data_IF_239157159572
#
_entry.id   IF_239157159572
#
_cell.length_a   1.000
_cell.length_b   1.000
_cell.length_c   1.000
_cell.angle_alpha   90.00
_cell.angle_beta   90.00
_cell.angle_gamma   90.00
#
_symmetry.space_group_name_H-M   'P 1'
#
loop_
_entity.id
_entity.type
_entity.pdbx_description
1 polymer ?
#
# COMPACT_ATOMS: atom_id res chain seq x y z
N UNK A 1 45.90 -40.55 1.44
CA UNK A 1 45.10 -39.67 2.23
C UNK A 1 43.75 -38.88 1.50
N UNK A 2 43.68 -39.17 -0.19
CA UNK A 2 42.75 -38.47 -0.80
C UNK A 2 41.32 -39.54 -0.97
N UNK A 3 41.45 -40.53 -0.45
CA UNK A 3 39.74 -41.01 -0.29
C UNK A 3 39.37 -40.31 0.68
N UNK A 4 39.96 -40.28 2.19
CA UNK A 4 39.15 -39.83 3.10
C UNK A 4 37.98 -38.85 3.04
N UNK A 5 38.63 -37.52 2.19
CA UNK A 5 38.32 -36.10 1.29
C UNK A 5 36.84 -36.58 0.51
N UNK A 6 36.68 -37.72 0.23
CA UNK A 6 35.49 -37.85 -0.92
C UNK A 6 34.44 -38.46 0.10
N UNK A 7 34.60 -39.13 1.13
CA UNK A 7 34.07 -39.47 1.62
C UNK A 7 32.96 -38.43 2.21
N UNK A 8 33.97 -37.86 3.48
CA UNK A 8 33.42 -36.16 3.76
C UNK A 8 32.78 -35.51 3.12
N UNK A 9 33.03 -35.32 1.55
CA UNK A 9 31.78 -34.20 0.70
C UNK A 9 30.52 -35.48 0.16
N UNK A 10 30.81 -36.53 0.55
CA UNK A 10 29.63 -37.31 -0.29
C UNK A 10 28.78 -37.30 1.00
N UNK A 11 28.96 -37.25 2.09
CA UNK A 11 28.32 -37.27 3.57
C UNK A 11 27.91 -36.08 3.77
N UNK A 12 27.80 -35.31 3.49
CA UNK A 12 27.73 -33.45 3.43
C UNK A 12 26.77 -33.21 2.91
N UNK A 13 27.06 -33.79 1.26
CA UNK A 13 25.09 -33.67 0.10
C UNK A 13 24.33 -34.69 0.86
N UNK A 14 24.89 -35.67 1.10
CA UNK A 14 23.49 -36.02 1.69
C UNK A 14 23.24 -35.53 2.74
N UNK A 15 23.48 -35.09 3.97
CA UNK A 15 22.66 -34.99 4.99
C UNK A 15 22.26 -33.21 4.17
N UNK A 16 22.67 -32.68 3.43
CA UNK A 16 22.32 -31.02 2.93
C UNK A 16 20.74 -31.94 2.21
N UNK A 17 20.82 -32.56 1.44
CA UNK A 17 19.72 -32.91 1.06
C UNK A 17 18.71 -33.66 2.14
N UNK A 18 18.94 -34.53 3.05
CA UNK A 18 18.04 -34.42 3.61
C UNK A 18 17.39 -33.69 4.42
N UNK A 19 18.66 -32.24 4.85
CA UNK A 19 17.67 -31.33 5.20
C UNK A 19 16.71 -30.67 4.94
N UNK A 20 17.38 -30.23 3.56
CA UNK A 20 16.20 -29.76 1.92
C UNK A 20 14.91 -30.71 2.17
N UNK A 21 14.80 -31.65 2.10
CA UNK A 21 13.32 -32.32 2.28
C UNK A 21 12.49 -32.23 3.33
N UNK A 22 13.19 -32.27 4.79
CA UNK A 22 12.39 -31.91 5.74
C UNK A 22 11.88 -30.73 6.05
N UNK A 23 12.92 -29.52 5.38
CA UNK A 23 12.21 -28.20 5.46
C UNK A 23 10.98 -28.20 4.47
N UNK A 24 11.05 -28.64 3.37
CA UNK A 24 10.32 -28.62 2.37
C UNK A 24 8.54 -29.06 2.82
N UNK A 25 8.91 -30.05 3.48
CA UNK A 25 7.49 -31.04 4.16
C UNK A 25 7.06 -30.08 5.28
N UNK A 26 7.83 -29.31 6.33
CA UNK A 26 7.27 -28.43 7.10
C UNK A 26 6.46 -26.91 6.25
N UNK A 27 6.98 -26.75 5.31
CA UNK A 27 6.35 -25.53 4.42
C UNK A 27 5.35 -25.42 4.30
N UNK A 28 4.39 -27.30 4.06
CA UNK A 28 3.09 -27.56 3.52
C UNK A 28 2.42 -27.58 4.59
N UNK A 29 2.90 -27.94 5.31
CA UNK A 29 2.26 -27.95 6.94
C UNK A 29 1.62 -26.78 7.39
N UNK A 30 2.69 -25.67 7.65
CA UNK A 30 2.69 -24.19 8.18
C UNK A 30 1.51 -23.95 7.46
N UNK A 31 1.44 -24.30 5.78
CA UNK A 31 0.54 -23.03 4.87
C UNK A 31 -1.19 -23.75 5.69
N UNK A 32 -1.52 -24.47 6.33
CA UNK A 32 -2.54 -25.03 6.92
C UNK A 32 -2.86 -24.33 8.14
N UNK A 33 -1.84 -24.27 8.93
CA UNK A 33 -1.99 -23.88 10.44
C UNK A 33 -1.85 -22.11 10.25
N UNK A 34 -1.24 -21.46 9.21
CA UNK A 34 -1.16 -19.73 9.08
C UNK A 34 -2.50 -19.35 8.54
N UNK A 35 -3.55 -20.25 9.02
CA UNK A 35 -4.85 -19.41 8.09
C UNK A 35 -4.92 -19.46 6.54
N UNK A 36 -3.89 -19.69 5.70
CA UNK A 36 -4.01 -19.52 4.35
C UNK A 36 -4.90 -20.68 3.86
N UNK A 37 -4.95 -21.58 4.14
CA UNK A 37 -6.16 -22.70 3.84
C UNK A 37 -7.58 -22.28 4.17
N UNK A 38 -8.14 -22.48 2.67
CA UNK A 38 -9.04 -22.00 2.69
C UNK A 38 -10.70 -22.66 3.44
N UNK A 39 -11.03 -22.77 4.34
CA UNK A 39 -12.10 -22.64 4.98
C UNK A 39 -13.23 -22.03 4.31
N UNK A 40 -13.92 -22.95 3.61
CA UNK A 40 -14.94 -22.33 3.26
C UNK A 40 -16.24 -22.83 4.58
N UNK A 41 -17.03 -21.36 4.96
CA UNK A 41 -17.89 -21.61 5.73
C UNK A 41 -19.14 -22.48 5.29
N UNK A 42 -18.91 -23.41 6.73
CA UNK A 42 -20.24 -24.58 6.42
C UNK A 42 -21.70 -23.45 6.18
N UNK A 43 -22.19 -24.09 4.62
CA UNK A 43 -23.20 -23.64 4.25
C UNK A 43 -24.56 -23.81 4.81
N UNK A 44 -24.30 -25.22 5.74
CA UNK A 44 -25.42 -25.59 6.71
C UNK A 44 -25.25 -25.45 7.87
N UNK A 45 -24.44 -24.11 8.45
CA UNK A 45 -24.66 -23.47 9.87
C UNK A 45 -25.76 -22.90 10.30
N UNK A 46 -26.78 -23.33 10.41
CA UNK A 46 -27.99 -21.98 10.79
C UNK A 46 -27.42 -21.24 12.08
N UNK A 47 -26.87 -20.54 11.90
CA UNK A 47 -26.86 -19.49 13.16
C UNK A 47 -27.90 -18.64 13.29
N UNK A 48 -28.38 -19.17 14.76
CA UNK A 48 -29.78 -18.28 15.19
C UNK A 48 -29.38 -16.95 15.26
N UNK A 49 -29.87 -15.84 14.51
CA UNK A 49 -30.42 -14.50 14.51
C UNK A 49 -31.06 -14.47 16.12
N UNK A 50 -30.84 -13.78 17.09
CA UNK A 50 -31.67 -13.12 18.22
C UNK A 50 -32.80 -12.92 17.59
N UNK A 51 -34.22 -12.58 18.06
CA UNK A 51 -35.42 -12.29 17.86
C UNK A 51 -35.46 -11.14 17.69
N UNK A 52 -35.62 -10.48 16.52
CA UNK A 52 -36.20 -9.48 16.52
C UNK A 52 -37.70 -8.47 17.24
N UNK A 53 -37.30 -8.16 18.12
CA UNK A 53 -38.34 -7.60 18.99
C UNK A 53 -38.30 -6.13 18.96
N UNK A 54 -39.29 -5.35 18.23
CA UNK A 54 -39.34 -4.15 17.96
C UNK A 54 -39.97 -3.48 19.41
N UNK A 55 -39.22 -2.73 20.04
CA UNK A 55 -39.26 -2.06 21.51
C UNK A 55 -40.23 -1.37 21.41
N UNK A 56 -41.24 -1.58 22.66
CA UNK A 56 -42.17 -0.68 22.54
C UNK A 56 -42.22 0.93 22.35
N UNK A 57 -41.32 1.18 23.16
CA UNK A 57 -40.58 2.46 22.74
C UNK A 57 -40.17 3.36 21.48
N UNK A 58 -40.85 3.20 20.08
CA UNK A 58 -40.99 3.70 19.03
C UNK A 58 -41.24 5.11 19.14
N UNK A 59 -41.24 5.94 19.94
CA UNK A 59 -41.38 7.29 20.29
C UNK A 59 -40.25 7.97 20.57
N UNK A 60 -38.74 7.72 20.37
CA UNK A 60 -38.01 7.81 21.39
C UNK A 60 -37.52 9.35 20.63
N UNK A 61 -37.89 10.66 21.07
CA UNK A 61 -37.05 11.90 20.50
C UNK A 61 -35.75 11.93 19.92
N UNK A 62 -35.89 12.28 18.93
CA UNK A 62 -34.30 12.81 18.86
C UNK A 62 -33.10 12.74 19.77
N UNK A 63 -32.03 12.22 20.11
CA UNK A 63 -31.32 13.09 21.06
C UNK A 63 -30.71 14.24 20.73
N UNK A 64 -30.86 14.94 21.97
CA UNK A 64 -30.39 16.22 21.94
C UNK A 64 -29.11 16.23 21.09
N UNK A 65 -28.94 17.12 20.57
CA UNK A 65 -27.44 17.89 20.09
C UNK A 65 -27.01 17.73 21.23
N UNK A 66 -25.53 16.94 21.06
CA UNK A 66 -24.71 16.60 22.03
C UNK A 66 -24.59 15.97 23.28
N UNK A 67 -25.87 14.79 22.80
CA UNK A 67 -26.13 13.35 23.89
C UNK A 67 -24.86 12.82 23.75
N UNK A 68 -24.35 11.81 24.64
CA UNK A 68 -23.54 10.75 24.54
C UNK A 68 -24.69 9.88 24.01
N UNK A 69 -23.44 9.19 22.80
CA UNK A 69 -23.60 8.41 21.68
C UNK A 69 -24.24 6.99 22.31
N UNK A 70 -25.09 5.95 22.23
CA UNK A 70 -25.26 4.95 22.64
C UNK A 70 -23.99 4.02 22.52
N UNK A 71 -23.65 3.42 23.71
CA UNK A 71 -22.06 2.28 23.29
C UNK A 71 -22.30 1.72 22.29
N UNK A 72 -23.31 0.93 21.75
CA UNK A 72 -23.22 0.05 20.25
C UNK A 72 -22.56 0.94 19.33
N UNK A 73 -23.10 2.24 19.34
CA UNK A 73 -22.44 2.67 17.99
C UNK A 73 -20.72 3.41 18.09
N UNK A 74 -20.67 3.55 19.71
CA UNK A 74 -19.20 3.94 20.01
C UNK A 74 -18.21 2.91 19.67
N UNK A 75 -18.69 1.24 19.91
CA UNK A 75 -18.37 0.33 18.93
C UNK A 75 -17.94 0.05 18.36
N UNK A 76 -18.66 0.46 17.17
CA UNK A 76 -18.99 0.22 15.83
C UNK A 76 -17.47 0.98 14.69
N UNK A 77 -17.21 1.59 15.44
CA UNK A 77 -15.76 2.56 14.55
C UNK A 77 -14.94 1.95 14.48
N UNK A 78 -14.49 0.97 15.97
CA UNK A 78 -13.27 0.35 16.91
C UNK A 78 -12.67 -0.86 16.17
N UNK A 79 -13.47 -2.02 16.30
CA UNK A 79 -13.20 -3.28 15.68
C UNK A 79 -12.65 -3.55 14.18
N UNK A 80 -13.09 -3.25 13.42
CA UNK A 80 -12.59 -2.41 11.57
C UNK A 80 -11.27 -2.16 11.90
N UNK A 81 -10.81 -0.73 12.47
CA UNK A 81 -9.78 -0.06 12.72
C UNK A 81 -8.74 -0.56 13.42
N UNK A 82 -8.90 -1.15 14.24
CA UNK A 82 -7.79 -2.33 14.99
C UNK A 82 -7.60 -3.90 14.38
N UNK A 83 -8.35 -4.37 13.11
CA UNK A 83 -8.02 -5.61 12.40
C UNK A 83 -7.55 -5.08 10.76
N UNK A 84 -7.45 -3.69 10.37
CA UNK A 84 -7.49 -3.33 9.34
C UNK A 84 -5.96 -2.48 9.37
N UNK A 85 -5.95 -1.95 10.39
CA UNK A 85 -4.79 -0.99 11.20
C UNK A 85 -3.80 -1.41 12.29
N UNK A 86 -4.08 -2.62 12.86
CA UNK A 86 -3.46 -3.11 14.02
C UNK A 86 -3.99 -2.13 15.35
N UNK A 87 -3.93 -2.71 16.34
CA UNK A 87 -3.71 -2.02 17.59
C UNK A 87 -2.71 -1.04 17.61
N UNK A 88 -3.62 0.14 18.62
CA UNK A 88 -2.68 1.30 18.44
C UNK A 88 -1.18 1.66 17.93
N UNK A 89 -1.11 2.68 17.21
CA UNK A 89 0.35 2.65 16.60
C UNK A 89 1.19 3.51 17.56
N UNK A 90 2.40 2.36 17.96
CA UNK A 90 3.25 2.41 19.01
C UNK A 90 3.03 1.80 19.79
N UNK A 91 2.44 0.52 20.19
CA UNK A 91 2.39 -0.64 21.38
C UNK A 91 3.46 -1.18 21.26
N UNK A 92 4.10 -1.58 20.05
CA UNK A 92 5.77 -2.36 19.73
C UNK A 92 6.42 -1.61 19.79
N UNK A 93 6.39 -0.32 19.92
CA UNK A 93 7.50 0.72 20.08
C UNK A 93 8.56 0.01 20.95
N UNK A 94 10.15 0.15 20.45
CA UNK A 94 11.36 0.32 21.17
C UNK A 94 11.53 1.29 22.63
N UNK A 95 12.15 1.12 23.41
CA UNK A 95 12.37 2.17 24.28
C UNK A 95 13.02 3.98 23.59
N UNK A 96 13.78 3.56 22.92
CA UNK A 96 14.45 4.35 22.01
C UNK A 96 13.11 5.32 21.03
N UNK A 97 12.65 4.73 20.02
CA UNK A 97 11.20 5.04 19.55
C UNK A 97 10.67 5.87 20.37
N UNK A 98 10.00 5.46 21.47
CA UNK A 98 9.50 6.41 22.41
C UNK A 98 10.41 7.36 22.69
N UNK A 99 11.26 7.24 23.07
CA UNK A 99 12.05 8.59 24.12
C UNK A 99 12.24 9.67 22.57
N UNK A 100 12.43 9.07 21.23
CA UNK A 100 12.33 10.00 19.95
C UNK A 100 11.08 11.01 19.71
N UNK A 101 10.30 10.05 19.94
CA UNK A 101 8.76 10.66 19.79
C UNK A 101 8.33 11.47 21.02
N UNK A 102 8.65 11.27 22.27
CA UNK A 102 8.27 12.06 22.94
C UNK A 102 9.67 13.33 23.56
N UNK A 103 10.68 13.12 22.67
CA UNK A 103 11.43 14.77 22.60
C UNK A 103 10.78 15.21 21.44
N UNK A 104 10.44 15.02 20.13
CA UNK A 104 10.03 15.64 19.05
C UNK A 104 8.33 16.06 19.53
N UNK A 105 7.90 15.90 20.51
CA UNK A 105 7.12 16.59 21.39
C UNK A 105 5.80 15.78 20.89
N UNK A 106 5.55 14.45 19.93
CA UNK A 106 4.81 13.59 19.38
C UNK A 106 3.82 13.01 20.20
N UNK A 107 4.42 12.82 21.57
CA UNK A 107 3.88 11.95 22.06
C UNK A 107 2.41 11.57 22.98
N UNK A 108 2.08 12.96 22.26
CA UNK A 108 0.18 13.70 22.54
C UNK A 108 -0.51 13.78 21.60
N UNK A 109 -0.29 13.60 20.70
CA UNK A 109 -1.32 13.56 19.47
C UNK A 109 -2.48 12.51 19.86
N UNK A 110 -3.46 13.46 19.82
CA UNK A 110 -5.06 13.15 19.77
C UNK A 110 -5.08 12.07 18.28
N UNK A 111 -5.37 10.87 18.92
CA UNK A 111 -5.57 9.99 17.99
C UNK A 111 -6.84 10.06 16.79
N UNK A 112 -8.14 11.24 17.24
CA UNK A 112 -8.96 11.63 16.38
C UNK A 112 -8.29 12.90 15.60
N UNK A 113 -7.37 13.09 15.31
CA UNK A 113 -7.00 14.40 14.66
C UNK A 113 -7.18 14.33 13.32
N UNK A 114 -7.01 12.78 12.93
CA UNK A 114 -7.51 12.68 11.53
C UNK A 114 -9.01 12.41 11.20
N UNK A 115 -9.70 11.81 11.67
CA UNK A 115 -11.07 12.14 11.59
C UNK A 115 -11.64 13.77 11.60
N UNK A 116 -11.00 14.25 12.78
CA UNK A 116 -11.34 15.70 12.73
C UNK A 116 -11.36 16.64 11.78
N UNK A 117 -9.59 16.09 11.62
CA UNK A 117 -9.31 17.01 9.93
C UNK A 117 -9.89 16.43 8.72
N UNK A 118 -10.75 15.40 8.93
CA UNK A 118 -11.49 14.72 7.37
C UNK A 118 -13.06 15.46 7.25
N UNK A 119 -13.67 15.43 8.55
CA UNK A 119 -14.81 15.88 8.93
C UNK A 119 -14.76 17.51 8.34
N UNK A 120 -13.61 18.32 9.00
CA UNK A 120 -13.69 20.47 8.61
C UNK A 120 -13.21 19.98 7.10
N UNK A 121 -12.41 18.99 6.48
CA UNK A 121 -11.99 19.27 4.93
C UNK A 121 -13.16 18.23 4.27
N UNK A 122 -14.11 17.66 4.57
CA UNK A 122 -15.00 17.01 3.92
C UNK A 122 -15.87 17.88 3.10
N UNK A 123 -16.11 19.31 3.73
CA UNK A 123 -16.87 20.45 3.16
C UNK A 123 -16.25 20.90 2.25
N UNK A 124 -14.94 20.79 2.00
CA UNK A 124 -14.11 21.30 0.50
C UNK A 124 -14.06 20.21 -0.25
N UNK A 125 -15.11 20.39 -0.86
CA UNK A 125 -15.37 19.59 -2.03
C UNK A 125 -14.62 20.18 -3.16
N UNK A 126 -13.01 19.77 -3.10
CA UNK A 126 -12.16 20.06 -4.84
C UNK A 126 -13.19 19.29 -5.93
N UNK A 127 -14.08 20.10 -6.56
CA UNK A 127 -14.35 19.72 -7.70
C UNK A 127 -13.29 19.32 -8.78
N UNK A 128 -13.25 18.75 -9.52
CA UNK A 128 -12.34 18.58 -11.28
C UNK A 128 -12.79 19.40 -11.40
N UNK A 129 -11.43 20.59 -12.11
CA UNK A 129 -11.76 22.10 -13.31
C UNK A 129 -12.65 21.04 -14.55
N UNK A 130 -13.60 21.10 -14.54
CA UNK A 130 -14.22 20.96 -15.62
C UNK A 130 -14.28 22.08 -17.08
N UNK A 131 -14.68 21.78 -17.80
CA UNK A 131 -14.15 22.64 -19.25
C UNK A 131 -14.88 24.00 -18.96
N UNK A 132 -16.29 24.31 -18.07
CA UNK A 132 -16.43 25.59 -17.45
C UNK A 132 -15.47 26.21 -16.44
N UNK A 133 -14.69 25.58 -15.85
CA UNK A 133 -13.98 26.21 -14.96
C UNK A 133 -12.40 26.72 -15.78
N UNK A 134 -11.76 25.76 -16.59
CA UNK A 134 -11.04 26.39 -17.21
C UNK A 134 -11.35 27.43 -18.10
N UNK A 135 -12.24 27.76 -18.56
CA UNK A 135 -12.65 28.94 -19.19
C UNK A 135 -12.68 30.06 -18.16
N UNK A 136 -13.58 30.07 -17.18
CA UNK A 136 -13.18 30.90 -15.87
C UNK A 136 -11.87 31.82 -15.68
N UNK A 137 -11.17 30.32 -15.89
CA UNK A 137 -9.94 30.55 -15.25
C UNK A 137 -8.52 31.00 -15.90
N UNK A 138 -9.55 31.51 -17.23
CA UNK A 138 -8.57 31.56 -18.71
C UNK A 138 -7.41 30.66 -18.69
N UNK A 139 -7.38 29.36 -18.68
CA UNK A 139 -6.68 28.20 -19.25
C UNK A 139 -7.26 27.82 -20.57
N UNK A 140 -6.39 27.51 -21.13
CA UNK A 140 -6.70 27.57 -22.77
C UNK A 140 -6.49 25.84 -23.02
N UNK A 141 -8.02 25.41 -23.79
CA UNK A 141 -8.25 24.28 -23.97
C UNK A 141 -7.43 23.54 -24.21
N UNK A 142 -6.32 23.51 -24.88
CA UNK A 142 -5.31 23.40 -25.24
C UNK A 142 -3.83 23.27 -24.22
N UNK A 143 -4.40 22.43 -23.28
CA UNK A 143 -3.09 22.24 -22.05
C UNK A 143 -1.35 22.41 -22.68
N UNK A 144 -1.10 23.74 -22.67
CA UNK A 144 0.12 23.37 -23.35
C UNK A 144 0.88 24.60 -22.39
N UNK A 145 -0.08 25.40 -21.98
CA UNK A 145 0.92 26.48 -20.57
C UNK A 145 0.92 25.73 -19.40
N UNK A 146 0.28 24.86 -19.01
CA UNK A 146 -0.19 24.39 -17.38
C UNK A 146 0.01 23.03 -17.37
N UNK A 147 0.79 22.74 -16.26
CA UNK A 147 1.06 21.02 -16.00
C UNK A 147 0.00 19.96 -15.43
N UNK A 148 -0.11 19.35 -15.51
CA UNK A 148 -1.09 18.31 -14.56
C UNK A 148 -1.68 18.83 -13.58
N UNK A 149 -0.34 19.57 -12.26
CA UNK A 149 -0.91 19.88 -11.29
C UNK A 149 -1.74 21.92 -11.48
N UNK A 150 -1.45 21.99 -12.43
CA UNK A 150 -1.96 23.44 -12.50
C UNK A 150 -0.84 24.36 -12.44
N UNK A 151 0.61 23.96 -12.52
CA UNK A 151 1.52 25.06 -12.21
C UNK A 151 1.87 25.54 -13.90
N UNK A 152 2.30 27.14 -13.82
CA UNK A 152 2.90 27.03 -14.63
C UNK A 152 3.87 26.47 -15.88
N UNK A 153 4.01 26.23 -16.92
CA UNK A 153 5.32 25.79 -18.17
C UNK A 153 5.81 26.80 -18.37
N UNK A 154 7.09 26.06 -18.29
CA UNK A 154 8.54 27.33 -18.55
C UNK A 154 8.44 26.46 -20.16
N UNK A 155 8.32 27.50 -20.90
CA UNK A 155 8.24 27.23 -22.52
C UNK A 155 9.57 26.34 -22.76
N UNK A 156 10.71 27.10 -22.32
CA UNK A 156 11.76 26.96 -22.98
C UNK A 156 12.15 25.70 -22.65
N UNK A 157 11.76 25.63 -21.28
CA UNK A 157 12.46 24.11 -20.73
C UNK A 157 11.28 23.00 -21.29
N UNK A 158 10.17 23.04 -21.89
CA UNK A 158 9.35 21.69 -22.30
C UNK A 158 10.07 21.90 -23.74
N UNK A 159 10.11 22.84 -24.60
CA UNK A 159 10.57 22.83 -26.13
C UNK A 159 11.99 22.35 -25.71
N UNK A 160 12.48 21.81 -24.47
CA UNK A 160 14.08 21.60 -25.04
C UNK A 160 13.60 19.86 -24.39
N UNK A 161 12.76 19.19 -23.74
CA UNK A 161 12.23 18.16 -23.86
C UNK A 161 11.80 17.11 -24.63
N UNK A 162 10.85 18.06 -25.84
CA UNK A 162 10.40 17.80 -26.69
C UNK A 162 11.44 17.45 -28.07
N UNK A 163 12.61 18.64 -28.01
CA UNK A 163 13.29 18.27 -28.94
C UNK A 163 14.24 17.17 -28.40
N UNK A 164 14.54 17.17 -26.93
CA UNK A 164 15.41 15.62 -26.70
C UNK A 164 13.95 13.93 -26.98
N UNK A 165 13.03 14.28 -27.04
CA UNK A 165 12.25 13.32 -27.07
C UNK A 165 12.45 12.97 -28.36
N UNK A 166 12.09 13.89 -29.42
CA UNK A 166 12.16 13.85 -30.97
C UNK A 166 13.80 12.99 -31.43
N UNK A 167 14.63 13.70 -30.75
CA UNK A 167 15.87 13.61 -30.93
C UNK A 167 15.96 11.58 -30.65
N UNK A 168 15.62 11.38 -29.84
CA UNK A 168 15.60 9.71 -28.71
C UNK A 168 14.70 9.12 -30.55
N UNK A 169 13.81 9.69 -30.38
CA UNK A 169 12.50 8.92 -31.31
C UNK A 169 13.33 8.68 -32.77
N UNK A 170 14.04 9.90 -33.12
CA UNK A 170 14.26 10.12 -34.94
C UNK A 170 15.61 9.13 -34.61
N UNK A 171 16.28 8.94 -33.68
CA UNK A 171 17.78 7.38 -33.32
C UNK A 171 17.05 6.56 -33.26
N UNK A 172 16.24 6.31 -32.69
CA UNK A 172 15.78 4.72 -32.66
C UNK A 172 14.29 4.12 -33.20
N UNK A 173 13.85 5.15 -34.43
CA UNK A 173 12.53 5.26 -35.11
C UNK A 173 11.15 4.97 -33.92
N UNK A 174 10.98 5.60 -32.91
CA UNK A 174 10.34 4.67 -32.03
C UNK A 174 9.56 3.34 -30.73
N UNK A 175 11.22 2.64 -31.40
CA UNK A 175 11.17 1.61 -31.42
C UNK A 175 11.92 1.39 -29.29
N UNK A 176 11.58 0.41 -28.82
CA UNK A 176 12.43 0.25 -27.42
C UNK A 176 13.76 -0.50 -27.89
N UNK A 177 14.76 0.61 -27.55
CA UNK A 177 16.59 0.09 -27.56
C UNK A 177 16.35 -0.92 -26.33
N UNK A 178 17.16 -1.83 -27.15
CA UNK A 178 17.58 -3.17 -26.10
C UNK A 178 19.30 -3.87 -26.25
N UNK A 179 19.59 -2.62 -24.90
CA UNK A 179 20.92 -2.66 -24.97
C UNK A 179 21.37 -4.56 -24.50
N UNK A 180 22.27 -5.18 -25.55
CA UNK A 180 22.85 -6.45 -24.81
C UNK A 180 24.05 -6.13 -24.82
N UNK A 181 24.94 -6.86 -24.09
CA UNK A 181 26.46 -6.69 -23.86
C UNK A 181 26.34 -8.17 -24.62
N UNK A 182 27.23 -7.93 -25.68
CA UNK A 182 27.77 -9.22 -26.62
C UNK A 182 29.13 -9.70 -25.36
N UNK A 183 28.92 -11.36 -25.77
CA UNK A 183 29.99 -11.84 -25.08
C UNK A 183 31.20 -11.45 -25.50
N UNK A 184 32.00 -11.26 -24.54
CA UNK A 184 33.50 -10.79 -24.83
C UNK A 184 34.93 -11.41 -25.74
N UNK A 185 34.11 -11.54 -26.88
CA UNK A 185 34.96 -12.36 -28.32
C UNK A 185 36.03 -11.04 -28.59
N UNK A 186 36.85 -12.04 -28.30
CA UNK A 186 38.36 -11.20 -29.15
C UNK A 186 38.21 -10.64 -30.69
N UNK A 187 38.28 -9.06 -30.39
CA UNK A 187 38.28 -8.43 -31.76
C UNK A 187 39.39 -8.11 -32.02
N UNK A 188 39.89 -8.84 -33.39
CA UNK A 188 41.03 -8.59 -34.36
C UNK A 188 40.85 -7.07 -34.92
N UNK A 189 41.69 -6.64 -34.47
CA UNK A 189 41.73 -5.20 -35.56
C UNK A 189 42.08 -5.25 -37.03
N UNK A 190 41.35 -4.89 -37.77
CA UNK A 190 41.86 -4.69 -38.71
C UNK A 190 41.67 -5.39 -39.81
N UNK A 191 39.97 -5.79 -40.67
CA UNK A 191 39.98 -6.35 -41.92
C UNK A 191 38.49 -5.31 -42.73
#
# INVERSE_FOLDING_TARGET
>A
MKEASSMKSKAFAVCGVAIAAVGLAGCSSLGQSSGFARTTPDEFNVVTKPPLVVPPEYALRPPAVGAVLPAELQNQGNPGRTILFGQDLGQSASAGERALVTAAGAAAADPTVRTQVDFESAQIMRKPNTIVGQIFDFVPLNNTSTDADGNPLDADAEAARLRQIDSVNSATGGGTVVIEYGEAGFKLPGT
#
